data_IF_950389133454
#
_entry.id   IF_950389133454
#
_cell.length_a   1.000
_cell.length_b   1.000
_cell.length_c   1.000
_cell.angle_alpha   90.00
_cell.angle_beta   90.00
_cell.angle_gamma   90.00
#
_symmetry.space_group_name_H-M   'P 1'
#
loop_
_entity.id
_entity.type
_entity.pdbx_description
1 polymer ?
#
# COMPACT_ATOMS: atom_id res chain seq x y z
N UNK A 1 -12.56 10.49 -5.28
CA UNK A 1 -12.41 10.38 -4.19
C UNK A 1 -11.97 9.12 -3.21
N UNK A 2 -12.10 8.08 -4.31
CA UNK A 2 -11.53 6.72 -3.71
C UNK A 2 -9.94 6.73 -4.25
N UNK A 3 -9.46 6.86 -4.98
CA UNK A 3 -8.41 7.25 -5.05
C UNK A 3 -7.31 8.01 -3.98
N UNK A 4 -7.90 9.24 -3.46
CA UNK A 4 -7.43 9.94 -2.58
C UNK A 4 -7.05 9.27 -1.08
N UNK A 5 -8.34 8.46 -0.25
CA UNK A 5 -8.21 7.73 0.55
C UNK A 5 -7.11 6.76 0.32
N UNK A 6 -6.98 5.67 -1.24
CA UNK A 6 -5.88 4.62 -1.04
C UNK A 6 -4.74 5.45 -0.90
N UNK A 7 -4.54 6.54 -1.34
CA UNK A 7 -3.40 7.06 -1.25
C UNK A 7 -2.44 7.57 0.13
N UNK A 8 -3.94 8.01 0.70
CA UNK A 8 -3.67 8.21 2.53
C UNK A 8 -3.40 7.45 3.20
N UNK A 9 -4.21 5.92 2.67
CA UNK A 9 -3.78 4.59 3.58
C UNK A 9 -2.26 3.71 3.16
N UNK A 10 -1.56 3.96 1.98
CA UNK A 10 -0.64 3.63 1.75
C UNK A 10 0.92 4.70 2.50
N UNK A 11 0.37 6.03 2.40
CA UNK A 11 1.09 7.29 3.07
C UNK A 11 0.98 6.50 5.07
N UNK A 12 0.26 6.50 5.70
CA UNK A 12 0.33 5.94 6.95
C UNK A 12 0.46 4.90 7.30
N UNK A 13 0.49 4.14 6.26
CA UNK A 13 1.25 2.50 6.47
C UNK A 13 3.02 2.59 6.21
N UNK A 14 3.29 3.63 5.40
CA UNK A 14 4.69 4.15 5.37
C UNK A 14 5.34 4.63 6.27
N UNK A 15 4.62 5.40 7.36
CA UNK A 15 4.88 6.60 8.03
C UNK A 15 6.03 6.23 9.09
N UNK A 16 5.81 4.91 9.47
CA UNK A 16 6.59 3.98 10.75
C UNK A 16 7.97 3.85 9.87
N UNK A 17 8.57 3.70 8.65
CA UNK A 17 9.52 3.00 7.84
C UNK A 17 10.09 5.02 7.61
N UNK A 18 9.93 5.89 7.55
CA UNK A 18 10.70 6.94 6.86
C UNK A 18 9.27 8.17 6.50
N UNK A 19 10.08 8.73 5.51
CA UNK A 19 9.13 10.14 4.97
C UNK A 19 8.28 9.39 3.47
N UNK A 20 7.44 9.59 4.01
CA UNK A 20 6.33 9.06 2.48
C UNK A 20 6.28 10.08 1.47
N UNK A 21 6.49 9.66 0.25
CA UNK A 21 6.20 10.60 -0.33
C UNK A 21 5.26 11.81 -0.81
N UNK A 22 5.15 12.67 -1.22
CA UNK A 22 3.97 14.00 -1.24
C UNK A 22 3.82 13.88 -2.39
N UNK A 23 4.63 13.34 -3.11
CA UNK A 23 4.00 13.13 -4.72
C UNK A 23 3.14 12.77 -5.11
N UNK A 24 2.34 13.19 -6.33
CA UNK A 24 1.40 11.79 -6.75
C UNK A 24 2.21 10.81 -7.50
N UNK A 25 1.31 9.74 -6.94
CA UNK A 25 1.44 8.36 -7.18
C UNK A 25 0.68 7.80 -8.13
N UNK A 26 1.11 6.73 -9.26
CA UNK A 26 -0.03 5.82 -9.55
C UNK A 26 -0.38 4.98 -8.63
N UNK A 27 -1.56 4.90 -8.95
CA UNK A 27 -2.67 3.62 -8.36
C UNK A 27 -3.96 2.82 -9.13
N UNK A 28 -2.80 1.94 -9.88
CA UNK A 28 -3.55 0.89 -10.95
C UNK A 28 -4.57 0.07 -10.08
N UNK A 29 -4.40 0.02 -9.22
CA UNK A 29 -4.85 -0.93 -8.51
C UNK A 29 -6.55 -0.53 -8.07
N UNK A 30 -5.93 0.78 -7.32
CA UNK A 30 -7.16 1.93 -7.35
C UNK A 30 -8.10 1.95 -8.10
N UNK A 31 -7.56 2.30 -9.05
CA UNK A 31 -8.09 2.17 -10.83
C UNK A 31 -9.24 1.14 -11.44
N UNK A 32 -7.94 0.36 -11.35
CA UNK A 32 -8.84 -0.93 -11.87
C UNK A 32 -10.22 -1.38 -10.58
N UNK A 33 -10.12 -1.34 -9.39
CA UNK A 33 -10.94 -1.57 -8.13
C UNK A 33 -11.77 -0.21 -8.14
N UNK A 34 -11.91 0.77 -8.82
CA UNK A 34 -12.70 1.91 -8.77
C UNK A 34 -14.35 2.01 -8.62
N UNK A 35 -14.66 0.64 -9.41
CA UNK A 35 -15.94 0.35 -9.32
C UNK A 35 -16.35 -1.15 -8.11
N UNK A 36 -15.45 -1.70 -7.46
CA UNK A 36 -15.39 -2.81 -6.68
C UNK A 36 -16.64 -2.47 -5.65
N UNK A 37 -17.36 -3.77 -5.19
CA UNK A 37 -18.68 -3.52 -4.48
C UNK A 37 -17.69 -3.19 -2.89
N UNK A 38 -16.70 -3.97 -2.55
CA UNK A 38 -15.78 -3.90 -1.43
C UNK A 38 -14.80 -2.29 -1.07
N UNK A 39 -15.21 -1.55 -0.56
CA UNK A 39 -14.36 -0.38 -0.54
C UNK A 39 -13.04 -0.59 0.10
N UNK A 40 -12.47 -1.67 0.74
CA UNK A 40 -11.66 -1.82 0.95
C UNK A 40 -10.39 -2.31 0.26
N UNK A 41 -11.19 -3.42 -0.80
CA UNK A 41 -9.98 -3.89 -1.66
C UNK A 41 -9.03 -3.07 -2.55
N UNK A 42 -9.77 -1.87 -3.23
CA UNK A 42 -8.37 -1.30 -3.65
C UNK A 42 -7.41 -0.75 -2.66
N UNK A 43 -7.50 -0.61 -1.28
CA UNK A 43 -6.66 -0.23 -0.29
C UNK A 43 -5.48 -1.46 0.14
N UNK A 44 -6.26 -2.73 0.38
CA UNK A 44 -5.86 -4.04 0.23
C UNK A 44 -4.67 -4.37 -0.57
N UNK A 45 -4.82 -4.59 -1.62
CA UNK A 45 -4.05 -4.63 -2.94
C UNK A 45 -3.45 -3.62 -3.44
N UNK A 46 -3.64 -2.25 -3.58
CA UNK A 46 -2.10 -1.26 -3.56
C UNK A 46 -1.56 -1.47 -2.15
N UNK A 47 -1.74 -1.79 -1.19
CA UNK A 47 -0.78 -2.44 -0.03
C UNK A 47 0.02 -3.61 -0.22
N UNK A 48 -0.71 -4.39 -0.58
CA UNK A 48 -0.05 -6.28 -1.52
C UNK A 48 1.00 -5.57 -2.21
N UNK A 49 0.52 -4.77 -3.44
CA UNK A 49 1.53 -4.46 -4.58
C UNK A 49 3.25 -3.45 -3.82
N UNK A 50 2.74 -2.77 -2.84
CA UNK A 50 3.57 -1.65 -2.55
C UNK A 50 4.44 -2.31 -2.04
N UNK A 51 4.06 -3.44 -1.26
CA UNK A 51 4.60 -4.97 -0.21
C UNK A 51 5.68 -5.40 -1.56
N UNK A 52 5.38 -5.57 -2.29
CA UNK A 52 6.43 -6.57 -3.97
C UNK A 52 7.30 -5.18 -4.11
N UNK A 53 6.52 -3.90 -4.41
CA UNK A 53 7.56 -3.52 -4.53
C UNK A 53 9.04 -3.07 -3.80
N UNK A 54 8.56 -2.54 -2.46
CA UNK A 54 9.40 -2.98 -1.39
C UNK A 54 10.63 -3.84 -1.35
N UNK A 55 10.00 -5.00 -1.79
CA UNK A 55 10.82 -6.08 -1.58
C UNK A 55 11.79 -6.28 -2.96
N UNK A 56 11.32 -5.79 -3.70
CA UNK A 56 11.46 -6.46 -5.72
C UNK A 56 11.56 -4.99 -6.52
N UNK A 57 11.70 -4.17 -5.96
CA UNK A 57 11.72 -2.95 -6.62
C UNK A 57 11.64 -1.88 -6.24
N UNK A 58 11.57 -0.56 -6.76
CA UNK A 58 11.27 1.01 -6.26
C UNK A 58 10.12 0.78 -5.84
N UNK A 59 9.65 1.35 -3.70
CA UNK A 59 8.72 1.63 -3.83
C UNK A 59 7.85 2.76 -4.42
N UNK A 60 6.54 3.39 -4.50
CA UNK A 60 6.50 4.94 -5.18
C UNK A 60 6.01 5.72 -3.45
N UNK A 61 5.86 5.33 -2.21
CA UNK A 61 5.39 5.89 -1.45
C UNK A 61 6.43 5.96 -0.87
N UNK A 62 7.29 4.98 -0.48
CA UNK A 62 8.27 5.23 0.64
C UNK A 62 10.14 6.09 0.22
N UNK A 63 10.53 6.90 0.59
CA UNK A 63 11.74 7.72 -0.10
C UNK A 63 12.82 7.13 0.93
N UNK A 64 14.15 7.20 0.47
CA UNK A 64 15.18 7.28 0.45
C UNK A 64 15.43 6.11 1.72
N UNK A 65 14.32 5.23 2.04
CA UNK A 65 15.02 3.81 3.00
C UNK A 65 15.88 3.14 2.87
N UNK A 66 16.70 2.59 3.85
CA UNK A 66 17.97 1.74 3.43
C UNK A 66 17.20 0.11 3.11
N UNK A 67 17.78 -0.75 2.69
CA UNK A 67 17.42 -1.83 2.03
C UNK A 67 16.69 -2.56 2.94
N UNK A 68 17.39 -2.77 4.56
CA UNK A 68 16.88 -3.54 5.59
C UNK A 68 15.31 -2.76 5.88
N UNK A 69 15.56 -1.43 5.95
CA UNK A 69 13.77 -0.77 6.33
C UNK A 69 12.66 -0.89 5.39
N UNK A 70 12.92 -0.95 4.31
CA UNK A 70 12.52 -1.78 2.65
C UNK A 70 11.85 -2.85 3.34
N UNK A 71 13.15 -4.00 3.41
CA UNK A 71 12.78 -5.23 3.71
C UNK A 71 11.63 -5.39 4.60
N UNK A 72 11.98 -4.70 5.89
CA UNK A 72 10.46 -4.62 6.96
C UNK A 72 9.59 -4.01 6.81
N UNK A 73 9.75 -3.01 5.51
CA UNK A 73 8.54 -1.91 5.66
C UNK A 73 7.64 -3.31 4.88
N UNK A 74 8.46 -3.80 3.70
CA UNK A 74 7.72 -4.90 2.60
C UNK A 74 6.80 -5.77 3.48
N UNK A 75 7.35 -6.14 4.40
CA UNK A 75 6.17 -7.45 5.54
C UNK A 75 5.35 -7.10 6.09
N UNK A 76 5.65 -5.66 6.24
CA UNK A 76 4.70 -4.78 7.26
C UNK A 76 3.52 -4.32 6.11
N UNK A 77 3.56 -3.86 4.62
CA UNK A 77 2.57 -3.52 3.80
C UNK A 77 1.70 -5.03 3.14
N UNK A 78 2.54 -5.79 3.25
CA UNK A 78 1.67 -7.35 2.73
C UNK A 78 0.90 -7.47 4.34
N UNK A 79 1.60 -7.98 5.06
CA UNK A 79 0.51 -8.28 6.10
C UNK A 79 -0.66 -7.32 7.00
N UNK A 80 -0.23 -5.52 6.25
CA UNK A 80 -1.89 -4.68 6.54
C UNK A 80 -2.56 -5.09 5.21
N UNK A 81 -2.14 -5.33 3.99
CA UNK A 81 -2.84 -5.34 2.90
C UNK A 81 -3.66 -6.74 3.51
N UNK A 82 -3.41 -7.71 3.71
CA UNK A 82 -3.58 -9.21 3.93
C UNK A 82 -4.62 -8.86 5.34
N UNK A 83 -4.14 -7.88 6.67
CA UNK A 83 -5.39 -8.13 7.61
C UNK A 83 -6.62 -7.30 7.23
N UNK A 84 -6.86 -6.48 6.10
CA UNK A 84 -8.19 -5.60 5.80
C UNK A 84 -8.72 -7.06 4.98
N UNK A 85 -8.21 -8.09 4.12
CA UNK A 85 -8.96 -8.93 3.64
C UNK A 85 -8.99 -9.80 4.80
N UNK A 86 -8.71 -10.27 5.76
CA UNK A 86 -8.84 -10.95 6.85
C UNK A 86 -9.98 -10.38 7.97
N UNK A 87 -9.93 -8.90 7.88
CA UNK A 87 -10.89 -8.33 8.45
C UNK A 87 -12.01 -8.02 7.54
N UNK A 88 -12.54 -8.67 6.31
CA UNK A 88 -13.63 -8.70 5.57
C UNK A 88 -14.14 -10.50 5.25
N UNK A 89 -13.65 -10.92 6.09
CA UNK A 89 -14.15 -12.33 6.89
C UNK A 89 -13.32 -13.47 5.19
N UNK A 90 -12.21 -12.79 5.14
CA UNK A 90 -11.11 -14.04 3.93
C UNK A 90 -11.88 -13.84 2.34
N UNK A 91 -12.81 -12.53 2.25
CA UNK A 91 -13.16 -12.05 0.75
C UNK A 91 -12.99 -11.59 -0.43
#
# INVERSE_FOLDING_TARGET
>A
MCSGRVLEGLRRVAAPFGEASSEAIPLPFAELLRDAPRSYAALAVELVYEGYLLHYRSSRVLQGATAETRLLAGDHFYARGLGLVAQADDI
#
